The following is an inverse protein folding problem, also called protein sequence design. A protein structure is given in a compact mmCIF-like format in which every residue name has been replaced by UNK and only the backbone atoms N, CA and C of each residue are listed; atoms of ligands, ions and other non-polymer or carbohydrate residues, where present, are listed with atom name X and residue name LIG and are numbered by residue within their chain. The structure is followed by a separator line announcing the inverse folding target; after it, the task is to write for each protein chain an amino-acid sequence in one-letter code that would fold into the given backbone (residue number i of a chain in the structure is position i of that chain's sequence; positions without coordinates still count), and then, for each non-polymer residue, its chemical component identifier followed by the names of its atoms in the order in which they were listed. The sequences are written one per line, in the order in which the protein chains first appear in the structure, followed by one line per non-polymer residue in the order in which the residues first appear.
data_IF_504118824010
#
_entry.id   IF_504118824010
#
_cell.length_a   1.000
_cell.length_b   1.000
_cell.length_c   1.000
_cell.angle_alpha   90.00
_cell.angle_beta   90.00
_cell.angle_gamma   90.00
#
_symmetry.space_group_name_H-M   'P 1'
#
loop_
_entity.id
_entity.type
_entity.pdbx_description
1 polymer ?
#
# COMPACT_ATOMS: atom_id res chain seq x y z
N UNK A 1 -1.30 6.50 -16.64
CA UNK A 1 0.40 6.18 -15.72
C UNK A 1 1.55 6.39 -16.11
N UNK A 2 2.30 6.91 -16.00
CA UNK A 2 3.86 6.82 -16.84
C UNK A 2 4.41 5.45 -15.58
N UNK A 3 5.36 4.62 -16.97
CA UNK A 3 6.10 3.87 -16.58
C UNK A 3 7.15 3.48 -17.05
N UNK A 4 8.56 3.24 -16.45
CA UNK A 4 10.01 3.08 -16.97
C UNK A 4 9.91 2.08 -18.18
N UNK A 5 10.57 3.20 -19.06
CA UNK A 5 10.77 2.41 -20.81
C UNK A 5 9.19 2.79 -21.27
N UNK A 6 8.11 3.09 -20.60
CA UNK A 6 6.68 2.20 -20.90
C UNK A 6 6.13 1.09 -21.33
N UNK A 7 7.04 0.11 -20.37
CA UNK A 7 6.69 -1.03 -20.30
C UNK A 7 5.58 -2.12 -20.07
N UNK A 8 4.74 -0.75 -19.04
CA UNK A 8 3.61 -1.33 -18.54
C UNK A 8 3.12 -2.00 -18.21
N UNK A 9 4.02 -2.55 -17.07
CA UNK A 9 3.61 -3.71 -15.99
C UNK A 9 3.07 -3.95 -15.50
N UNK A 10 2.16 -2.96 -14.97
CA UNK A 10 0.88 -2.71 -14.67
C UNK A 10 -0.51 -3.21 -14.49
N UNK A 11 -0.68 -4.47 -13.26
CA UNK A 11 -1.84 -4.97 -13.86
C UNK A 11 -3.19 -4.45 -12.78
N UNK A 12 -4.18 -4.45 -13.10
CA UNK A 12 -5.56 -3.89 -12.19
C UNK A 12 -6.62 -5.58 -12.01
N UNK A 13 -6.78 -6.05 -10.81
CA UNK A 13 -7.76 -7.01 -10.65
C UNK A 13 -9.30 -6.58 -9.76
N UNK A 14 -10.62 -6.10 -10.78
CA UNK A 14 -11.59 -5.61 -10.59
C UNK A 14 -12.28 -7.02 -9.00
N UNK A 15 -11.91 -6.91 -8.21
CA UNK A 15 -12.54 -7.79 -6.97
C UNK A 15 -14.34 -7.75 -7.10
N UNK A 16 -15.04 -8.98 -7.55
CA UNK A 16 -16.64 -8.64 -7.40
C UNK A 16 -17.09 -9.30 -6.61
N UNK A 17 -16.44 -10.67 -6.97
CA UNK A 17 -16.85 -12.23 -5.55
C UNK A 17 -16.76 -11.51 -4.03
N UNK A 18 -18.01 -11.33 -3.66
CA UNK A 18 -17.59 -11.37 -1.94
C UNK A 18 -16.67 -12.10 -0.97
N UNK A 19 -16.73 -13.46 -1.75
CA UNK A 19 -15.89 -14.39 -0.73
C UNK A 19 -14.63 -13.78 -1.12
N UNK A 20 -14.10 -13.81 -2.47
CA UNK A 20 -12.62 -13.10 -2.45
C UNK A 20 -12.44 -11.84 -1.53
N UNK A 21 -13.43 -11.01 -1.88
CA UNK A 21 -13.14 -9.77 -1.36
C UNK A 21 -12.85 -9.94 0.51
N UNK A 22 -13.61 -10.95 1.10
CA UNK A 22 -13.35 -11.51 2.72
C UNK A 22 -12.08 -12.33 2.49
N UNK A 23 -11.83 -13.19 2.26
CA UNK A 23 -10.34 -13.25 2.55
C UNK A 23 -9.24 -12.78 2.13
N UNK A 24 -9.10 -12.00 1.16
CA UNK A 24 -8.10 -10.59 1.05
C UNK A 24 -8.11 -10.04 2.27
N UNK A 25 -9.24 -9.24 2.52
CA UNK A 25 -9.16 -8.37 3.97
C UNK A 25 -8.60 -9.24 5.12
N UNK A 26 -9.09 -10.89 4.99
CA UNK A 26 -8.82 -11.58 6.06
C UNK A 26 -7.12 -11.72 6.18
N UNK A 27 -6.77 -11.87 5.14
CA UNK A 27 -4.96 -11.72 4.71
C UNK A 27 -4.52 -10.21 5.13
N UNK A 28 -5.21 -9.21 5.49
CA UNK A 28 -4.39 -8.44 5.99
C UNK A 28 -4.11 -8.10 7.24
N UNK A 29 -5.19 -9.10 7.97
CA UNK A 29 -5.44 -8.65 9.81
C UNK A 29 -4.14 -9.22 10.57
N UNK A 30 -3.27 -10.17 10.12
CA UNK A 30 -1.83 -10.31 10.89
C UNK A 30 -1.39 -9.02 10.47
N UNK A 31 -1.34 -8.28 9.71
CA UNK A 31 -0.18 -7.43 9.43
C UNK A 31 -0.50 -6.36 10.18
N UNK A 32 -2.41 -5.49 10.06
CA UNK A 32 -2.40 -5.03 11.23
C UNK A 32 -2.71 -5.31 12.69
N UNK A 33 -2.24 -6.61 12.62
CA UNK A 33 -2.25 -6.74 14.32
C UNK A 33 -0.86 -6.45 14.67
N UNK A 34 0.23 -6.34 14.09
CA UNK A 34 1.85 -5.76 14.02
C UNK A 34 1.50 -4.26 14.18
N UNK A 35 1.46 -3.62 13.28
CA UNK A 35 0.87 -2.35 13.36
C UNK A 35 0.60 -1.57 14.18
N UNK A 36 -1.11 -2.43 15.02
CA UNK A 36 -1.40 -1.77 15.82
C UNK A 36 -0.82 -1.64 16.62
N UNK A 37 0.06 -2.66 16.79
CA UNK A 37 1.19 -2.89 18.18
C UNK A 37 2.51 -2.21 18.47
N UNK A 38 3.08 -2.20 17.12
CA UNK A 38 3.98 -1.07 16.91
C UNK A 38 3.61 0.35 17.42
N UNK A 39 2.64 0.65 16.93
CA UNK A 39 2.24 2.17 17.16
C UNK A 39 1.81 2.32 18.96
N UNK A 40 1.37 1.08 19.72
CA UNK A 40 1.30 1.29 20.96
C UNK A 40 2.45 1.08 21.74
N UNK A 41 3.36 0.10 21.09
CA UNK A 41 4.88 0.10 21.73
C UNK A 41 5.55 1.83 21.30
N UNK A 42 5.21 2.92 20.74
CA UNK A 42 5.52 4.13 20.29
C UNK A 42 6.85 3.87 18.80
N UNK A 43 7.00 3.00 18.72
CA UNK A 43 7.34 2.67 17.45
C UNK A 43 7.05 3.36 16.03
N UNK A 44 7.67 3.89 14.79
CA UNK A 44 7.19 3.82 13.23
C UNK A 44 6.89 2.35 13.17
N UNK A 45 5.42 2.13 12.43
CA UNK A 45 5.45 1.26 12.04
C UNK A 45 6.12 0.55 10.61
N UNK A 46 6.51 -0.40 10.30
CA UNK A 46 6.83 -0.84 9.18
C UNK A 46 8.25 0.22 8.98
N UNK A 47 8.99 0.89 9.46
CA UNK A 47 9.75 1.15 9.16
C UNK A 47 11.18 0.28 8.68
N UNK A 48 11.89 1.15 8.04
CA UNK A 48 12.88 -0.15 7.06
C UNK A 48 13.86 -0.56 7.58
N UNK A 49 14.55 0.90 8.62
CA UNK A 49 15.88 1.17 9.07
C UNK A 49 16.26 0.28 10.41
N UNK A 50 15.26 0.55 11.61
CA UNK A 50 15.53 -0.11 12.49
C UNK A 50 14.64 -0.94 12.79
N UNK A 51 15.36 -2.23 13.98
CA UNK A 51 14.44 -3.58 13.77
C UNK A 51 13.15 -3.13 15.18
N UNK A 52 12.26 -3.84 14.77
CA UNK A 52 11.06 -3.39 15.76
C UNK A 52 11.60 -4.48 17.15
N UNK A 53 10.93 -3.95 18.49
CA UNK A 53 10.88 -4.53 19.76
C UNK A 53 10.27 -5.28 19.84
N UNK A 54 8.95 -5.49 19.30
CA UNK A 54 8.20 -6.21 19.47
C UNK A 54 8.43 -7.88 19.47
N UNK A 55 7.89 -8.87 19.47
CA UNK A 55 7.43 -10.43 19.41
C UNK A 55 6.72 -10.36 18.47
N UNK A 56 6.92 -9.87 17.04
CA UNK A 56 6.27 -10.04 15.32
C UNK A 56 5.77 -11.80 15.43
N UNK A 57 6.22 -12.57 15.68
CA UNK A 57 5.85 -13.76 15.74
C UNK A 57 4.48 -14.25 15.94
N UNK A 58 4.68 -14.04 18.08
CA UNK A 58 3.41 -13.84 18.84
C UNK A 58 2.09 -12.97 18.13
N UNK A 59 2.96 -11.93 17.87
CA UNK A 59 1.51 -10.74 17.55
C UNK A 59 1.15 -10.88 16.45
N UNK A 60 1.82 -11.30 15.21
CA UNK A 60 0.74 -11.95 14.00
C UNK A 60 0.14 -13.31 14.37
N UNK A 61 0.49 -14.41 14.86
CA UNK A 61 -0.20 -15.63 15.18
C UNK A 61 -1.79 -15.08 16.35
N UNK A 62 -1.77 -14.21 17.26
CA UNK A 62 -2.54 -14.02 18.29
C UNK A 62 -3.60 -13.03 17.95
N UNK A 63 -5.00 -13.68 17.31
CA UNK A 63 -6.37 -13.65 17.07
C UNK A 63 -7.32 -12.97 17.98
N UNK A 64 -6.44 -12.89 19.45
CA UNK A 64 -7.11 -12.00 20.43
C UNK A 64 -7.29 -10.46 20.25
N UNK A 65 -5.62 -10.21 19.86
CA UNK A 65 -5.52 -9.23 19.36
C UNK A 65 -6.64 -8.27 18.26
N UNK A 66 -6.87 -7.26 18.57
CA UNK A 66 -7.74 -6.76 17.25
C UNK A 66 -7.17 -5.74 16.35
N UNK A 67 -7.72 -6.16 14.96
CA UNK A 67 -7.29 -5.81 14.03
C UNK A 67 -7.86 -3.29 14.45
N UNK A 68 -6.73 -2.94 14.53
CA UNK A 68 -6.68 -1.70 14.20
C UNK A 68 -7.30 -0.93 13.27
N UNK A 69 -8.08 -1.12 11.98
CA UNK A 69 -8.73 -0.79 10.93
C UNK A 69 -10.19 -2.24 10.79
N UNK A 70 -11.06 -2.07 11.17
CA UNK A 70 -12.03 -2.89 11.53
C UNK A 70 -12.77 -3.43 9.85
N UNK A 71 -12.58 -2.50 9.08
CA UNK A 71 -13.34 -2.64 7.76
C UNK A 71 -12.22 -3.82 6.96
N UNK A 72 -11.51 -4.48 7.16
CA UNK A 72 -10.43 -5.47 6.75
C UNK A 72 -11.17 -7.11 7.41
N UNK A 73 -11.97 -6.63 8.52
CA UNK A 73 -12.57 -8.25 9.06
C UNK A 73 -13.42 -8.58 8.17
N UNK A 74 -14.05 -7.60 7.21
CA UNK A 74 -14.90 -7.78 6.28
C UNK A 74 -15.59 -6.92 5.07
N UNK A 75 -14.40 -6.95 4.01
CA UNK A 75 -14.45 -6.37 2.72
C UNK A 75 -15.82 -6.75 1.99
N UNK A 76 -15.96 -7.49 2.30
CA UNK A 76 -17.49 -8.19 0.86
C UNK A 76 -18.22 -6.94 0.86
N UNK A 77 -18.41 -6.04 1.80
CA UNK A 77 -19.15 -4.48 1.88
C UNK A 77 -18.65 -3.58 1.44
N UNK A 78 -16.93 -3.55 0.65
CA UNK A 78 -16.94 -2.87 -0.11
C UNK A 78 -17.53 -2.24 -1.44
N UNK A 79 -17.95 -1.47 -1.92
CA UNK A 79 -18.52 -1.40 -3.34
C UNK A 79 -16.97 -1.68 -4.02
N UNK A 80 -16.09 -1.08 -3.61
CA UNK A 80 -15.30 -1.53 -5.17
C UNK A 80 -13.87 -1.74 -4.19
N UNK A 81 -13.28 -3.28 -4.56
CA UNK A 81 -11.76 -3.84 -4.47
C UNK A 81 -11.25 -3.59 -5.18
N UNK A 82 -10.07 -3.29 -5.74
CA UNK A 82 -9.05 -2.94 -6.53
C UNK A 82 -8.25 -4.00 -5.70
N UNK A 83 -6.87 -5.05 -6.77
CA UNK A 83 -5.66 -5.65 -6.33
C UNK A 83 -4.90 -4.90 -7.34
N UNK A 84 -3.41 -4.37 -7.32
CA UNK A 84 -2.74 -3.33 -7.88
C UNK A 84 -1.56 -4.41 -7.58
N UNK A 85 -1.22 -5.16 -9.27
CA UNK A 85 -0.35 -5.95 -9.40
C UNK A 85 0.90 -5.57 -10.59
N UNK A 86 2.17 -6.39 -10.47
CA UNK A 86 2.91 -5.92 -11.16
C UNK A 86 3.51 -7.18 -11.92
N UNK A 87 3.87 -7.17 -13.53
CA UNK A 87 4.77 -7.92 -13.49
C UNK A 87 6.44 -7.55 -13.66
N UNK A 88 6.83 -8.52 -12.70
CA UNK A 88 8.23 -8.48 -12.43
C UNK A 88 9.34 -8.38 -13.34
N UNK A 89 8.81 -8.98 -14.47
CA UNK A 89 9.66 -9.61 -15.78
C UNK A 89 10.21 -7.78 -16.49
N UNK A 90 8.90 -7.03 -16.87
CA UNK A 90 9.27 -5.75 -17.17
C UNK A 90 8.66 -4.97 -16.23
N UNK A 91 8.86 -4.81 -15.08
CA UNK A 91 9.08 -3.25 -14.08
C UNK A 91 10.83 -3.19 -14.36
N UNK A 92 11.13 -2.07 -14.30
CA UNK A 92 12.84 -1.22 -13.88
C UNK A 92 12.88 -1.30 -12.01
N UNK A 93 14.15 -1.94 -12.30
CA UNK A 93 14.51 -2.12 -10.62
C UNK A 93 15.88 -1.66 -10.49
N UNK A 94 16.49 -0.46 -11.40
CA UNK A 94 17.76 -0.31 -11.20
C UNK A 94 18.61 0.05 -9.64
N UNK A 95 17.90 0.08 -8.69
CA UNK A 95 18.28 0.04 -7.39
C UNK A 95 18.28 -1.47 -6.36
N UNK A 96 17.97 -2.98 -7.24
CA UNK A 96 17.66 -3.97 -6.76
C UNK A 96 19.19 -4.61 -5.69
N UNK A 97 20.71 -4.20 -6.35
CA UNK A 97 21.66 -4.79 -5.94
C UNK A 97 21.96 -3.43 -4.92
N UNK A 98 21.25 -2.54 -4.62
CA UNK A 98 21.95 -1.90 -3.90
C UNK A 98 21.57 -2.07 -2.22
N UNK A 99 22.48 -1.89 -1.56
CA UNK A 99 22.53 -1.98 0.29
C UNK A 99 21.19 -1.35 1.05
N UNK A 100 19.92 -1.60 0.47
CA UNK A 100 18.89 -0.84 1.23
C UNK A 100 17.61 -1.24 0.30
N UNK A 101 16.65 -1.13 0.89
CA UNK A 101 15.03 -1.42 0.58
C UNK A 101 15.35 -0.26 -1.00
N UNK A 102 14.78 -1.69 -1.59
CA UNK A 102 15.03 -1.07 -3.21
C UNK A 102 13.45 0.00 -3.62
N UNK A 103 13.26 1.09 -4.06
CA UNK A 103 12.20 2.09 -4.11
C UNK A 103 11.82 2.37 -5.54
N UNK A 104 13.19 1.72 -6.99
CA UNK A 104 13.08 2.25 -8.03
C UNK A 104 11.73 1.86 -9.04
N UNK A 105 10.90 0.86 -8.69
CA UNK A 105 10.05 -0.40 -9.04
C UNK A 105 8.80 0.30 -8.66
N UNK A 106 8.89 1.15 -7.55
CA UNK A 106 7.40 1.57 -6.65
C UNK A 106 7.17 3.00 -7.62
N UNK A 107 8.08 3.52 -8.72
CA UNK A 107 8.11 4.37 -9.71
C UNK A 107 6.91 4.30 -11.03
N UNK A 108 6.76 2.79 -11.07
CA UNK A 108 6.14 2.33 -12.24
C UNK A 108 4.99 1.95 -11.78
N UNK A 109 4.44 1.74 -10.52
CA UNK A 109 3.64 0.90 -9.78
C UNK A 109 2.76 1.89 -9.46
N UNK A 110 3.10 2.76 -8.26
CA UNK A 110 2.04 3.38 -7.19
C UNK A 110 1.53 4.56 -8.10
N UNK A 111 2.12 5.50 -9.46
CA UNK A 111 1.46 6.95 -9.90
C UNK A 111 0.12 6.02 -10.71
N UNK A 112 0.12 4.75 -10.90
CA UNK A 112 -1.02 4.44 -11.58
C UNK A 112 -2.00 4.09 -10.11
N UNK A 113 -1.89 3.55 -9.31
CA UNK A 113 -2.75 3.28 -8.05
C UNK A 113 -3.53 4.73 -7.80
N UNK A 114 -2.45 5.58 -7.61
CA UNK A 114 -2.45 6.78 -6.99
C UNK A 114 -4.01 7.99 -8.42
N UNK A 115 -3.21 7.94 -9.28
CA UNK A 115 -4.37 8.05 -10.44
C UNK A 115 -5.77 7.39 -10.43
N UNK A 116 -5.92 6.28 -9.93
CA UNK A 116 -7.41 5.59 -10.02
C UNK A 116 -7.81 5.96 -8.70
N UNK A 117 -6.91 6.53 -7.57
CA UNK A 117 -7.63 7.16 -6.60
C UNK A 117 -7.85 8.98 -7.14
N UNK A 118 -7.14 9.20 -7.36
CA UNK A 118 -7.75 10.50 -8.25
C UNK A 118 -8.61 10.91 -9.11
N UNK A 119 -9.35 9.79 -10.23
CA UNK A 119 -9.86 9.65 -10.64
C UNK A 119 -11.66 9.28 -10.16
N UNK A 120 -10.89 8.34 -9.28
CA UNK A 120 -12.43 8.05 -8.27
C UNK A 120 -12.89 9.60 -7.51
N UNK A 121 -11.67 10.36 -6.92
CA UNK A 121 -11.90 11.70 -6.28
C UNK A 121 -12.80 12.43 -7.05
N UNK A 122 -12.14 12.34 -8.57
CA UNK A 122 -12.79 13.55 -9.23
C UNK A 122 -14.80 13.34 -9.51
N UNK A 123 -14.65 12.07 -9.84
CA UNK A 123 -16.09 11.25 -9.79
C UNK A 123 -17.15 11.59 -8.66
N UNK A 124 -16.20 12.04 -7.63
CA UNK A 124 -16.94 12.01 -6.02
C UNK A 124 -17.09 10.81 -5.29
N UNK A 125 -15.84 9.91 -5.46
CA UNK A 125 -15.73 8.57 -4.66
C UNK A 125 -14.57 9.39 -3.94
N UNK A 126 -14.58 8.43 -2.94
CA UNK A 126 -13.47 7.97 -2.15
C UNK A 126 -12.93 6.84 -1.80
N UNK A 127 -11.69 6.84 -1.71
CA UNK A 127 -10.75 5.29 -1.75
C UNK A 127 -9.32 5.29 -0.51
N UNK A 128 -8.81 4.44 -0.20
CA UNK A 128 -7.67 4.14 0.36
C UNK A 128 -6.74 3.17 -0.58
N UNK A 129 -5.24 3.58 -0.59
CA UNK A 129 -4.44 2.67 -0.85
C UNK A 129 -4.12 2.21 0.42
N UNK A 130 -4.07 0.41 0.58
CA UNK A 130 -2.66 0.11 1.24
C UNK A 130 -1.83 -1.09 0.44
N UNK A 131 -0.90 -1.22 1.52
CA UNK A 131 0.21 -2.54 0.97
C UNK A 131 0.45 -3.82 1.94
N UNK A 132 -1.17 -3.60 3.00
CA UNK A 132 -0.84 -4.45 4.26
C UNK A 132 -0.96 -6.13 3.46
N UNK A 133 -1.65 -6.70 2.15
CA UNK A 133 -1.73 -7.58 1.34
C UNK A 133 -0.25 -8.22 1.05
N UNK A 134 0.93 -7.25 0.78
CA UNK A 134 1.66 -7.86 0.14
C UNK A 134 2.74 -8.99 1.19
N UNK A 135 2.37 -8.62 2.85
CA UNK A 135 2.90 -9.41 3.71
C UNK A 135 2.25 -11.09 3.63
N UNK A 136 1.47 -11.27 2.68
CA UNK A 136 0.69 -12.74 2.39
C UNK A 136 0.57 -12.43 1.10
N UNK A 137 2.00 -12.49 -0.18
CA UNK A 137 1.67 -12.05 -1.06
C UNK A 137 1.27 -13.51 -2.23
N UNK A 138 2.23 -14.67 -1.42
CA UNK A 138 1.90 -15.82 -2.04
C UNK A 138 0.36 -16.36 -1.58
N UNK A 139 -0.24 -16.04 -0.78
CA UNK A 139 -1.73 -16.90 -0.66
C UNK A 139 -2.31 -15.68 -1.56
N UNK A 140 -2.14 -14.50 -1.91
CA UNK A 140 -3.03 -13.43 -2.12
C UNK A 140 -2.76 -13.88 -4.08
N UNK A 141 -1.55 -14.27 -4.23
CA UNK A 141 -1.43 -14.56 -5.49
C UNK A 141 -2.01 -15.76 -6.39
N UNK A 142 -2.33 -17.04 -5.36
CA UNK A 142 -2.93 -17.97 -5.53
C UNK A 142 -4.47 -17.72 -5.57
N UNK A 143 -5.27 -17.02 -4.61
CA UNK A 143 -6.14 -16.62 -4.76
C UNK A 143 -7.01 -16.28 -5.74
N UNK A 144 -5.67 -15.23 -6.11
CA UNK A 144 -6.76 -14.50 -7.82
C UNK A 144 -5.67 -15.02 -8.90
N UNK A 145 -5.08 -16.07 -8.93
CA UNK A 145 -4.83 -16.70 -10.26
C UNK A 145 -3.68 -16.09 -10.59
N UNK A 146 -3.00 -15.61 -10.31
CA UNK A 146 -1.73 -14.96 -10.54
C UNK A 146 -0.45 -15.42 -10.33
N UNK A 147 0.41 -15.55 -11.63
CA UNK A 147 1.92 -15.81 -11.83
C UNK A 147 3.10 -15.75 -10.48
N UNK A 148 3.68 -16.47 -10.45
CA UNK A 148 5.42 -16.23 -9.54
C UNK A 148 5.88 -14.99 -9.90
N UNK A 149 6.00 -14.57 -11.18
CA UNK A 149 6.23 -13.33 -11.35
C UNK A 149 5.28 -11.34 -11.23
N UNK A 150 4.50 -12.05 -10.47
CA UNK A 150 3.06 -10.76 -10.58
C UNK A 150 3.40 -10.40 -9.58
N UNK A 151 3.85 -10.02 -8.94
CA UNK A 151 3.70 -8.76 -7.64
C UNK A 151 2.79 -8.39 -7.00
N UNK A 152 2.35 -8.54 -5.73
CA UNK A 152 0.81 -7.41 -5.59
C UNK A 152 1.33 -6.04 -4.83
N UNK A 153 1.32 -5.42 -5.75
CA UNK A 153 2.16 -4.05 -4.88
C UNK A 153 0.94 -3.32 -4.18
N UNK A 154 -0.38 -3.52 -4.16
CA UNK A 154 -1.76 -2.61 -3.45
C UNK A 154 -2.79 -3.09 -3.33
N UNK A 155 -3.79 -2.95 -2.29
CA UNK A 155 -4.65 -3.42 -2.13
C UNK A 155 -5.38 -1.61 -1.89
N UNK A 156 -6.81 -1.30 -3.14
CA UNK A 156 -7.56 -0.19 -3.26
C UNK A 156 -8.49 -0.49 -2.68
N UNK A 157 -9.15 -0.04 -1.65
CA UNK A 157 -10.79 0.21 -1.45
C UNK A 157 -11.39 1.36 -1.79
N UNK A 158 -12.49 1.51 -2.63
CA UNK A 158 -13.50 2.68 -3.33
C UNK A 158 -14.86 2.24 -2.94
N UNK A 159 -15.64 3.93 -2.39
CA UNK A 159 -16.51 3.86 -2.44
C UNK A 159 -17.25 5.32 -2.34
N UNK A 160 -18.69 5.59 -1.84
CA UNK A 160 -19.18 6.79 -1.96
C UNK A 160 -18.47 7.32 -0.32
N UNK A 161 -17.77 8.53 -0.02
CA UNK A 161 -17.72 8.77 1.42
C UNK A 161 -19.03 9.45 2.01
N UNK A 162 -18.58 8.97 3.56
CA UNK A 162 -19.09 9.72 3.90
C UNK A 162 -18.98 11.28 4.70
N UNK A 163 -17.99 11.91 4.43
CA UNK A 163 -17.16 12.76 4.73
C UNK A 163 -16.26 13.14 3.51
N UNK A 164 -16.30 13.86 2.73
CA UNK A 164 -15.42 13.70 1.77
C UNK A 164 -14.14 15.20 2.50
N UNK A 165 -12.87 14.74 2.61
CA UNK A 165 -12.18 15.70 3.26
C UNK A 165 -11.40 16.97 2.29
N UNK A 166 -11.86 17.95 2.69
CA UNK A 166 -11.23 19.18 2.23
C UNK A 166 -10.08 19.80 2.78
N UNK A 167 -9.11 19.60 4.12
CA UNK A 167 -8.40 20.21 4.42
C UNK A 167 -7.37 18.84 4.82
N UNK A 168 -6.37 19.12 4.65
CA UNK A 168 -5.17 18.38 4.73
C UNK A 168 -3.79 18.55 5.93
N UNK A 169 -3.87 17.89 6.63
CA UNK A 169 -2.16 18.33 7.16
C UNK A 169 -0.74 17.86 6.44
N UNK A 170 -0.42 18.64 5.91
CA UNK A 170 1.13 18.33 5.78
C UNK A 170 2.24 19.47 5.86
N UNK A 171 3.34 19.15 6.09
CA UNK A 171 4.52 19.65 5.87
C UNK A 171 4.24 21.20 4.86
N UNK A 172 5.13 22.18 5.48
CA UNK A 172 5.60 22.97 4.03
C UNK A 172 6.20 22.75 3.43
N UNK A 173 6.31 23.58 2.13
CA UNK A 173 7.58 23.09 1.17
C UNK A 173 8.80 23.21 1.97
N UNK A 174 8.93 24.15 2.54
CA UNK A 174 10.20 24.94 3.46
C UNK A 174 10.71 23.60 4.18
N UNK A 175 10.03 22.63 5.00
CA UNK A 175 10.34 21.67 5.49
C UNK A 175 10.84 20.40 5.16
N UNK A 176 11.25 20.24 4.04
CA UNK A 176 11.31 19.34 2.97
C UNK A 176 12.11 19.30 1.90
N UNK A 177 12.23 20.64 1.29
CA UNK A 177 12.56 21.22 0.23
C UNK A 177 13.82 21.93 0.62
N UNK A 178 15.07 21.47 -0.07
CA UNK A 178 16.29 22.43 -0.12
C UNK A 178 16.85 22.67 -1.26
N UNK A 179 17.71 23.65 -1.51
CA UNK A 179 18.24 24.40 -2.80
C UNK A 179 19.78 23.51 -2.91
N UNK A 180 19.96 22.79 -4.22
CA UNK A 180 20.94 22.61 -4.74
C UNK A 180 21.55 21.01 -3.81
N UNK A 181 21.31 21.01 -2.69
CA UNK A 181 22.49 19.73 -1.88
C UNK A 181 21.05 19.39 -0.63
N UNK A 182 21.27 18.57 -0.42
CA UNK A 182 19.97 18.03 0.94
C UNK A 182 20.94 18.69 2.07
N UNK A 183 21.37 19.30 2.51
CA UNK A 183 22.12 19.85 3.66
C UNK A 183 21.99 21.48 3.35
N UNK A 184 21.92 22.40 1.80
CA UNK A 184 21.43 23.11 1.55
C UNK A 184 20.57 24.23 2.02
N UNK A 185 20.32 25.63 1.80
CA UNK A 185 19.06 26.22 2.37
C UNK A 185 17.94 25.97 2.64
N UNK A 186 16.77 26.29 2.59
CA UNK A 186 15.33 25.59 2.84
C UNK A 186 15.06 26.73 1.63
N UNK A 187 13.99 25.64 0.73
CA UNK A 187 13.37 26.41 -1.05
C UNK A 187 12.40 27.14 -0.25
N UNK A 188 12.51 28.52 -0.13
CA UNK A 188 11.59 30.02 0.11
C UNK A 188 11.30 30.28 -1.40
N UNK A 189 10.10 30.33 -1.53
CA UNK A 189 9.42 30.45 -3.41
C UNK A 189 8.98 32.00 -3.30
#
# INVERSE_FOLDING_TARGET
APSGGNRQGGRVIVVKDPATKTTLGRLCLPQLRVYGEQRRSGENPWQSVQPTGIDVDKVWNDESIPAVIPMFEDLSRTPTVLVIAVDLNVVASLDKDLDRVGIISGGSIYPMAWNILLGARNEGFGGTLTTLIAAQESKAQELLGLEPNVAVAALLTIGRPKKQLTKLSRKKVEEFTTVDRGDGPAFTG
#
